data_IF_628133365406
#
_entry.id   IF_628133365406
#
_cell.length_a   1.000
_cell.length_b   1.000
_cell.length_c   1.000
_cell.angle_alpha   90.00
_cell.angle_beta   90.00
_cell.angle_gamma   90.00
#
_symmetry.space_group_name_H-M   'P 1'
#
loop_
_entity.id
_entity.type
_entity.pdbx_description
1 polymer ?
#
# COMPACT_ATOMS: atom_id res chain seq x y z
N UNK A 1 -13.02 -30.85 1.84
CA UNK A 1 -12.17 -30.05 1.26
C UNK A 1 -12.35 -29.56 -0.17
N UNK A 2 -12.93 -30.03 -0.93
CA UNK A 2 -13.81 -29.29 -1.77
C UNK A 2 -15.02 -28.36 -1.69
N UNK A 3 -15.72 -28.39 -0.57
CA UNK A 3 -17.05 -27.86 0.21
C UNK A 3 -16.45 -26.20 0.00
N UNK A 4 -15.31 -26.46 0.84
CA UNK A 4 -14.57 -25.03 1.56
C UNK A 4 -14.10 -24.41 0.18
N UNK A 5 -13.40 -24.81 -0.97
CA UNK A 5 -13.12 -23.99 -1.71
C UNK A 5 -13.98 -23.56 -2.56
N UNK A 6 -14.92 -24.47 -3.02
CA UNK A 6 -16.41 -23.42 -3.83
C UNK A 6 -17.03 -22.58 -3.28
N UNK A 7 -17.05 -22.88 -1.68
CA UNK A 7 -17.86 -21.58 -0.78
C UNK A 7 -16.79 -20.06 -0.81
N UNK A 8 -15.78 -20.25 -0.58
CA UNK A 8 -14.79 -19.27 -0.79
C UNK A 8 -14.57 -18.89 -2.00
N UNK A 9 -15.22 -19.80 -3.26
CA UNK A 9 -14.79 -18.62 -4.30
C UNK A 9 -16.62 -17.94 -4.96
N UNK A 10 -17.53 -18.65 -4.16
CA UNK A 10 -18.67 -18.02 -4.26
C UNK A 10 -18.57 -16.63 -3.04
N UNK A 11 -17.84 -16.54 -2.20
CA UNK A 11 -17.76 -15.32 -0.93
C UNK A 11 -16.85 -14.51 -1.83
N UNK A 12 -16.05 -15.14 -2.71
CA UNK A 12 -15.02 -14.32 -3.46
C UNK A 12 -15.88 -13.46 -4.62
N UNK A 13 -16.56 -13.81 -5.09
CA UNK A 13 -17.32 -13.29 -6.45
C UNK A 13 -18.45 -12.55 -5.86
N UNK A 14 -19.17 -13.09 -4.42
CA UNK A 14 -20.36 -12.05 -3.82
C UNK A 14 -19.25 -10.82 -3.41
N UNK A 15 -18.24 -10.77 -3.03
CA UNK A 15 -17.70 -9.46 -2.45
C UNK A 15 -17.57 -8.42 -3.66
N UNK A 16 -16.98 -9.05 -4.99
CA UNK A 16 -16.50 -8.55 -6.36
C UNK A 16 -17.66 -7.71 -7.04
N UNK A 17 -18.89 -8.45 -6.89
CA UNK A 17 -20.13 -8.16 -7.36
C UNK A 17 -20.52 -6.61 -6.62
N UNK A 18 -20.54 -7.14 -4.70
CA UNK A 18 -20.57 -6.08 -3.97
C UNK A 18 -20.17 -4.91 -4.48
N UNK A 19 -18.97 -4.84 -4.33
CA UNK A 19 -17.49 -3.86 -4.82
C UNK A 19 -18.05 -3.30 -5.91
N UNK A 20 -18.24 -3.82 -7.42
CA UNK A 20 -18.98 -3.37 -8.49
C UNK A 20 -20.60 -2.63 -8.43
N UNK A 21 -21.12 -3.31 -7.75
CA UNK A 21 -22.47 -2.57 -7.42
C UNK A 21 -22.23 -1.08 -6.60
N UNK A 22 -21.34 -1.09 -5.53
CA UNK A 22 -21.02 0.28 -4.95
C UNK A 22 -20.80 1.01 -5.64
N UNK A 23 -19.34 0.39 -6.25
CA UNK A 23 -18.95 1.78 -7.25
C UNK A 23 -19.52 2.28 -8.23
N UNK A 24 -20.61 1.37 -8.70
CA UNK A 24 -21.47 2.09 -9.91
C UNK A 24 -22.48 2.75 -9.44
N UNK A 25 -22.94 2.62 -7.91
CA UNK A 25 -24.09 3.62 -7.46
C UNK A 25 -24.03 4.98 -6.56
N UNK A 26 -22.49 4.62 -5.99
CA UNK A 26 -22.06 5.79 -4.90
C UNK A 26 -20.26 6.39 -5.41
N UNK A 27 -20.10 5.39 -6.28
CA UNK A 27 -18.47 5.74 -6.40
C UNK A 27 -17.50 5.40 -5.24
N UNK A 28 -16.39 5.43 -6.11
CA UNK A 28 -15.10 4.11 -5.68
C UNK A 28 -14.93 4.38 -4.05
N UNK A 29 -15.13 5.95 -3.27
CA UNK A 29 -14.61 5.90 -2.20
C UNK A 29 -15.40 5.13 -1.51
N UNK A 30 -17.09 4.77 -1.66
CA UNK A 30 -17.96 3.72 -0.89
C UNK A 30 -17.74 2.64 -1.20
N UNK A 31 -17.13 1.98 -2.76
CA UNK A 31 -17.14 1.16 -2.93
C UNK A 31 -15.52 0.15 -1.91
N UNK A 32 -14.19 1.24 -1.68
CA UNK A 32 -13.03 1.22 -1.02
C UNK A 32 -13.77 1.16 0.40
N UNK A 33 -14.52 1.43 1.08
CA UNK A 33 -15.09 0.84 2.63
C UNK A 33 -14.95 -0.62 2.51
N UNK A 34 -15.35 -1.43 1.55
CA UNK A 34 -14.89 -2.89 1.26
C UNK A 34 -13.53 -3.30 2.27
N UNK A 35 -12.64 -2.81 1.55
CA UNK A 35 -11.05 -3.18 1.79
C UNK A 35 -11.07 -2.92 3.42
N UNK A 36 -11.91 -2.35 4.36
CA UNK A 36 -11.59 -2.28 5.73
C UNK A 36 -12.00 -3.61 6.63
N UNK A 37 -13.25 -4.51 6.15
CA UNK A 37 -13.37 -5.83 6.85
C UNK A 37 -13.04 -6.94 6.24
N UNK A 38 -12.17 -6.88 5.10
CA UNK A 38 -12.02 -7.87 4.38
C UNK A 38 -11.18 -8.73 5.01
N UNK A 39 -11.43 -10.35 4.86
CA UNK A 39 -10.64 -11.27 5.29
C UNK A 39 -8.91 -11.14 4.67
N UNK A 40 -8.14 -11.53 4.68
CA UNK A 40 -6.89 -11.44 4.18
C UNK A 40 -6.33 -12.21 2.85
N UNK A 41 -7.47 -13.12 2.41
CA UNK A 41 -7.35 -13.86 1.37
C UNK A 41 -8.56 -12.83 0.27
N UNK A 42 -9.01 -12.29 0.65
CA UNK A 42 -10.42 -11.86 0.27
C UNK A 42 -9.83 -10.44 -0.69
N UNK A 43 -8.74 -9.85 0.23
CA UNK A 43 -8.69 -8.68 -0.33
C UNK A 43 -8.13 -8.67 -1.19
N UNK A 44 -6.62 -9.66 -1.44
CA UNK A 44 -5.89 -9.91 -2.63
C UNK A 44 -7.03 -10.23 -4.04
N UNK A 45 -7.86 -11.06 -3.78
CA UNK A 45 -9.19 -10.92 -5.00
C UNK A 45 -9.72 -9.44 -5.60
N UNK A 46 -9.88 -8.68 -4.36
CA UNK A 46 -10.59 -7.72 -4.59
C UNK A 46 -9.43 -6.57 -5.14
N UNK A 47 -8.68 -6.81 -4.64
CA UNK A 47 -7.18 -5.98 -4.94
C UNK A 47 -6.72 -5.93 -6.58
N UNK A 48 -6.64 -7.62 -6.59
CA UNK A 48 -6.41 -7.97 -8.46
C UNK A 48 -7.53 -7.53 -9.74
N UNK A 49 -9.12 -7.98 -8.68
CA UNK A 49 -10.04 -7.41 -9.63
C UNK A 49 -9.97 -5.90 -10.28
N UNK A 50 -9.53 -5.36 -9.34
CA UNK A 50 -9.52 -3.76 -9.69
C UNK A 50 -7.30 -3.34 -10.04
N UNK A 51 -7.11 -4.38 -10.81
CA UNK A 51 -6.03 -3.85 -11.69
C UNK A 51 -5.00 -3.86 -10.47
N UNK A 52 -4.53 -3.87 -9.85
CA UNK A 52 -3.17 -4.34 -8.98
C UNK A 52 -2.82 -5.69 -9.02
N UNK A 53 -1.23 -5.31 -9.69
CA UNK A 53 -0.47 -6.78 -9.65
C UNK A 53 -0.14 -6.97 -7.94
N UNK A 54 -0.54 -8.03 -7.68
CA UNK A 54 -0.19 -8.67 -6.27
C UNK A 54 0.31 -10.29 -6.94
N UNK A 55 1.26 -10.53 -6.12
CA UNK A 55 2.33 -11.46 -5.99
C UNK A 55 1.57 -13.03 -5.47
N UNK A 56 2.22 -14.21 -5.72
CA UNK A 56 1.57 -15.18 -5.03
C UNK A 56 2.47 -15.21 -3.55
N UNK A 57 1.60 -16.09 -2.51
CA UNK A 57 1.99 -15.97 -1.03
C UNK A 57 1.87 -14.98 -0.61
N UNK A 58 1.41 -14.02 -1.05
CA UNK A 58 1.25 -12.40 -0.66
C UNK A 58 -0.14 -12.28 0.73
N UNK A 59 0.05 -11.87 1.90
CA UNK A 59 -0.81 -11.71 2.38
C UNK A 59 -0.72 -10.09 2.94
N UNK A 60 -2.52 -9.84 3.04
CA UNK A 60 -2.64 -8.86 3.62
C UNK A 60 -3.77 -8.55 4.57
N UNK A 61 -3.44 -7.84 5.41
CA UNK A 61 -4.24 -8.22 6.48
C UNK A 61 -5.12 -6.64 6.41
N UNK A 62 -6.09 -6.98 6.68
CA UNK A 62 -7.43 -5.50 6.67
C UNK A 62 -7.69 -5.02 8.21
N UNK A 63 -7.45 -3.89 8.49
CA UNK A 63 -8.01 -2.65 7.17
C UNK A 63 -7.26 -2.05 6.66
N UNK A 64 -7.07 -2.56 5.27
CA UNK A 64 -6.52 -1.50 4.49
C UNK A 64 -7.00 -0.24 3.65
N UNK A 65 -6.33 1.05 3.93
CA UNK A 65 -6.96 2.07 3.23
C UNK A 65 -6.09 2.85 2.50
N UNK A 66 -6.80 2.69 0.84
CA UNK A 66 -6.55 2.82 -0.06
C UNK A 66 -7.08 4.37 -0.42
N UNK A 67 -6.22 5.71 -0.54
CA UNK A 67 -6.21 6.81 -1.42
C UNK A 67 -6.27 6.75 -2.51
N UNK A 68 -7.18 7.15 -3.81
CA UNK A 68 -6.31 7.60 -5.08
C UNK A 68 -7.30 8.58 -5.82
N UNK A 69 -7.51 9.19 -6.72
CA UNK A 69 -8.18 9.58 -7.81
C UNK A 69 -8.70 8.79 -9.17
N UNK A 70 -7.85 7.93 -9.13
CA UNK A 70 -8.15 7.09 -10.52
C UNK A 70 -9.64 5.87 -10.84
N UNK A 71 -9.82 5.60 -11.42
CA UNK A 71 -10.69 4.91 -11.41
C UNK A 71 -10.12 3.28 -10.79
N UNK A 72 -8.76 2.62 -11.60
CA UNK A 72 -8.85 1.47 -10.70
C UNK A 72 -7.00 1.59 -9.90
N UNK A 73 -6.92 0.47 -9.10
CA UNK A 73 -5.72 0.10 -8.53
C UNK A 73 -4.39 -0.24 -9.14
N UNK A 74 -4.32 0.21 -10.62
CA UNK A 74 -3.35 -0.24 -11.40
C UNK A 74 -1.86 -0.32 -10.87
N UNK A 75 -1.75 1.63 -10.04
CA UNK A 75 0.03 1.99 -9.64
C UNK A 75 0.07 1.37 -8.43
N UNK A 76 -0.55 -0.10 -7.78
CA UNK A 76 -0.15 -0.88 -6.88
C UNK A 76 0.56 -2.45 -7.40
N UNK A 77 1.53 -2.26 -6.75
CA UNK A 77 2.63 -3.53 -7.87
C UNK A 77 2.86 -3.66 -6.11
N UNK A 78 2.54 -5.45 -5.75
CA UNK A 78 3.00 -6.18 -4.49
C UNK A 78 3.79 -7.27 -5.21
N UNK A 79 4.88 -7.63 -5.06
CA UNK A 79 5.61 -8.67 -5.30
C UNK A 79 4.74 -10.33 -4.52
N UNK A 80 5.87 -11.60 -4.73
CA UNK A 80 5.49 -12.99 -4.19
C UNK A 80 6.43 -12.73 -2.91
N UNK A 81 5.74 -13.07 -1.63
CA UNK A 81 6.12 -13.83 -0.75
C UNK A 81 5.86 -12.34 0.91
N UNK A 82 4.87 -11.63 0.03
CA UNK A 82 5.12 -10.20 0.64
C UNK A 82 4.02 -9.97 2.17
N UNK A 83 4.31 -9.34 3.23
CA UNK A 83 3.27 -9.23 4.38
C UNK A 83 3.03 -7.98 4.42
N UNK A 84 1.45 -7.46 4.01
CA UNK A 84 1.01 -5.76 4.53
C UNK A 84 0.48 -6.46 5.33
N UNK A 85 0.28 -5.65 6.59
CA UNK A 85 0.10 -5.59 7.81
C UNK A 85 -1.24 -4.57 8.17
N UNK A 86 -2.00 -4.74 8.90
CA UNK A 86 -3.49 -4.00 9.15
C UNK A 86 -2.49 -2.38 9.26
N UNK A 87 -3.64 -1.85 8.79
CA UNK A 87 -3.83 -0.12 8.54
C UNK A 87 -2.98 0.38 7.98
N UNK A 88 -2.49 0.01 7.19
CA UNK A 88 -1.33 0.00 6.46
C UNK A 88 -2.18 1.02 5.44
N UNK A 89 -1.42 2.26 4.91
CA UNK A 89 -2.17 3.74 4.24
C UNK A 89 -1.23 4.09 2.70
N UNK A 90 -1.90 3.35 2.02
CA UNK A 90 -1.17 3.58 0.45
C UNK A 90 -2.02 4.44 0.00
N UNK A 91 -0.90 5.68 -0.79
CA UNK A 91 -1.68 6.85 -1.75
C UNK A 91 -1.02 6.84 -2.79
N UNK A 92 -1.84 6.41 -4.16
CA UNK A 92 -1.75 5.63 -5.65
C UNK A 92 -2.05 7.27 -6.27
N UNK A 93 -2.16 8.74 -5.73
CA UNK A 93 -1.77 9.32 -6.82
C UNK A 93 -0.28 9.46 -7.62
N UNK A 94 0.32 8.50 -7.67
CA UNK A 94 1.46 7.69 -8.42
C UNK A 94 1.44 5.99 -7.55
N UNK A 95 2.90 5.53 -8.55
CA UNK A 95 2.92 4.23 -8.40
C UNK A 95 3.49 3.51 -6.65
N UNK A 96 3.43 3.03 -6.49
CA UNK A 96 3.49 2.09 -5.03
C UNK A 96 3.75 0.60 -5.97
N UNK A 97 5.49 0.87 -5.65
CA UNK A 97 5.81 -0.78 -6.09
C UNK A 97 6.94 -1.60 -5.00
N UNK A 98 6.36 -2.51 -4.50
CA UNK A 98 6.94 -3.32 -3.38
C UNK A 98 7.24 -4.79 -3.82
N UNK A 99 8.44 -4.74 -3.56
CA UNK A 99 9.24 -6.43 -4.25
C UNK A 99 9.06 -7.63 -3.81
N UNK A 100 9.62 -8.21 -3.84
CA UNK A 100 9.30 -9.71 -2.97
C UNK A 100 9.86 -9.58 -2.23
N UNK A 101 9.36 -10.73 -1.17
CA UNK A 101 9.81 -11.03 0.51
C UNK A 101 9.83 -9.81 1.60
N UNK A 102 9.27 -8.50 1.07
CA UNK A 102 8.76 -7.30 1.72
C UNK A 102 7.84 -7.57 3.17
N UNK A 103 7.73 -7.20 4.15
CA UNK A 103 7.36 -6.56 4.85
C UNK A 103 6.83 -5.25 5.53
N UNK A 104 5.31 -4.72 5.30
CA UNK A 104 4.72 -3.79 5.71
C UNK A 104 4.49 -3.94 6.75
N UNK A 105 4.55 -3.23 8.17
CA UNK A 105 4.18 -3.66 9.39
C UNK A 105 2.94 -2.76 9.89
N UNK A 106 2.47 -2.56 10.55
CA UNK A 106 0.83 -2.21 11.11
C UNK A 106 1.30 -0.57 11.34
N UNK A 107 0.15 -0.03 10.73
CA UNK A 107 0.14 1.12 10.68
C UNK A 107 1.12 2.23 9.53
N UNK A 108 2.27 1.39 8.52
CA UNK A 108 2.48 2.26 7.85
C UNK A 108 1.92 2.87 6.82
N UNK A 109 2.14 4.06 6.37
CA UNK A 109 1.91 4.71 5.61
C UNK A 109 2.92 5.29 4.31
N UNK A 110 2.49 4.77 3.21
CA UNK A 110 2.96 5.61 1.83
C UNK A 110 2.46 6.80 1.61
N UNK A 111 3.06 7.60 1.05
CA UNK A 111 2.56 8.69 0.16
C UNK A 111 3.23 9.55 -1.03
N UNK A 112 2.29 9.25 -2.33
CA UNK A 112 3.30 9.15 -3.59
C UNK A 112 2.82 10.97 -3.83
N UNK A 113 2.30 11.13 -3.26
CA UNK A 113 1.71 13.20 -3.72
C UNK A 113 1.56 14.08 -2.46
N UNK A 114 2.06 15.43 -2.90
CA UNK A 114 1.83 16.43 -1.77
C UNK A 114 1.16 17.24 -2.90
N UNK A 115 -0.20 17.88 -2.32
CA UNK A 115 -0.82 18.86 -2.66
C UNK A 115 -1.32 19.77 -1.96
N UNK A 116 -0.81 21.16 -2.14
CA UNK A 116 -1.04 22.17 -1.19
C UNK A 116 -2.99 22.82 -1.12
N UNK A 117 -3.58 21.77 -2.44
CA UNK A 117 -4.94 22.50 -2.41
C UNK A 117 -5.17 23.69 -2.57
N UNK A 118 -6.38 24.53 -1.99
CA UNK A 118 -6.61 25.83 -1.80
C UNK A 118 -5.61 26.73 -0.89
N UNK A 119 -4.34 26.43 -0.17
CA UNK A 119 -3.91 26.87 0.60
C UNK A 119 -3.10 28.32 -0.15
N UNK A 120 -3.08 29.46 0.46
CA UNK A 120 -2.24 30.28 -0.07
C UNK A 120 -0.57 30.17 0.33
N UNK A 121 -0.27 28.98 0.09
CA UNK A 121 1.03 28.41 0.35
C UNK A 121 2.15 29.21 -0.85
N UNK A 122 1.54 29.63 -1.50
CA UNK A 122 2.39 30.30 -3.31
C UNK A 122 3.48 29.50 -3.79
N UNK A 123 4.18 29.70 -4.03
CA UNK A 123 5.53 28.99 -4.60
C UNK A 123 6.25 28.27 -3.42
N UNK A 124 6.08 28.22 -1.97
CA UNK A 124 6.81 28.22 -0.93
C UNK A 124 6.59 26.50 -0.86
N UNK A 125 5.29 26.10 -1.57
CA UNK A 125 5.22 24.16 -1.09
C UNK A 125 4.83 24.43 -2.96
N UNK A 126 5.85 23.34 -3.86
CA UNK A 126 5.20 22.64 -4.71
C UNK A 126 4.00 21.05 -4.72
N UNK A 127 3.62 21.63 -5.42
CA UNK A 127 3.13 19.98 -6.02
C UNK A 127 3.51 19.40 -6.38
N UNK A 128 3.85 17.65 -5.67
CA UNK A 128 4.53 16.67 -6.28
C UNK A 128 4.11 15.26 -6.38
N UNK A 129 4.34 14.90 -7.10
CA UNK A 129 3.49 13.55 -7.25
C UNK A 129 5.09 12.47 -7.96
N UNK A 130 4.99 11.69 -6.99
CA UNK A 130 6.78 10.50 -7.68
C UNK A 130 6.50 9.11 -6.45
N UNK A 131 6.68 8.11 -7.32
CA UNK A 131 6.57 7.06 -7.27
C UNK A 131 7.29 6.06 -5.94
N UNK A 132 6.98 5.50 -5.22
CA UNK A 132 7.60 4.80 -4.04
C UNK A 132 8.35 3.33 -4.16
N UNK A 133 9.63 3.07 -4.06
CA UNK A 133 9.81 1.76 -4.51
C UNK A 133 10.53 0.98 -3.19
N UNK A 134 9.89 0.05 -2.38
CA UNK A 134 10.70 -0.40 -1.31
C UNK A 134 10.95 -1.90 -2.00
N UNK A 135 12.23 -2.00 -2.28
CA UNK A 135 13.12 -3.14 -3.30
C UNK A 135 13.10 -4.29 -2.09
N UNK A 136 13.34 -5.58 -2.43
CA UNK A 136 13.08 -6.86 -2.27
C UNK A 136 13.70 -7.12 -0.96
N UNK A 137 13.19 -8.02 0.08
CA UNK A 137 14.14 -8.56 1.78
C UNK A 137 13.85 -7.48 2.21
N UNK A 138 12.94 -6.16 2.45
CA UNK A 138 12.89 -5.07 3.31
C UNK A 138 11.97 -5.25 4.18
N UNK A 139 12.28 -4.91 5.84
CA UNK A 139 11.14 -4.84 6.57
C UNK A 139 11.14 -3.72 7.13
N UNK A 140 9.64 -2.71 6.90
CA UNK A 140 9.30 -1.64 7.05
C UNK A 140 8.54 -1.43 8.55
N UNK A 141 9.15 -1.29 9.59
CA UNK A 141 8.78 -0.99 10.84
C UNK A 141 7.20 -0.54 11.21
N UNK A 142 6.56 -0.88 12.07
CA UNK A 142 5.69 -0.10 12.11
C UNK A 142 5.29 1.44 12.56
N UNK A 143 4.38 2.07 12.14
CA UNK A 143 4.06 3.77 12.19
C UNK A 143 5.13 4.12 11.40
N UNK A 144 5.50 3.53 10.19
CA UNK A 144 6.60 4.27 9.43
C UNK A 144 6.01 5.12 8.34
N UNK A 145 6.50 6.43 7.66
CA UNK A 145 6.01 7.07 7.31
C UNK A 145 6.92 7.44 5.95
N UNK A 146 6.32 6.84 4.47
CA UNK A 146 7.71 7.03 3.29
C UNK A 146 6.68 8.32 2.44
N UNK A 147 7.55 9.03 1.94
CA UNK A 147 7.16 10.25 1.38
C UNK A 147 7.51 9.69 -0.18
N UNK A 148 7.07 10.66 -1.11
CA UNK A 148 6.91 10.60 -2.41
C UNK A 148 8.69 10.25 -3.02
N UNK A 149 8.45 9.64 -4.41
CA UNK A 149 10.18 9.63 -4.76
C UNK A 149 11.03 8.98 -4.05
N UNK A 150 10.56 8.25 -2.95
CA UNK A 150 11.90 7.64 -2.34
C UNK A 150 11.63 6.00 -2.34
N UNK A 151 13.40 5.72 -2.97
CA UNK A 151 13.47 4.43 -2.79
C UNK A 151 14.07 3.45 -2.22
N UNK A 152 13.23 2.19 -0.93
CA UNK A 152 14.40 1.93 -0.02
C UNK A 152 14.86 0.79 -0.77
N UNK A 153 15.90 0.82 -0.40
CA UNK A 153 17.09 -0.61 -0.63
C UNK A 153 17.09 -1.98 -0.30
N UNK A 154 17.56 -2.71 -0.94
CA UNK A 154 17.53 -4.27 -0.56
C UNK A 154 17.84 -4.84 0.39
N UNK A 155 16.88 -5.26 1.09
CA UNK A 155 17.44 -6.21 2.45
C UNK A 155 17.57 -4.78 3.62
N UNK A 156 16.86 -3.68 3.85
CA UNK A 156 16.57 -3.04 4.65
C UNK A 156 15.86 -2.78 6.12
N UNK A 157 16.43 -2.53 7.21
CA UNK A 157 15.50 -2.44 8.12
C UNK A 157 15.21 -0.56 8.40
N UNK A 158 14.00 -0.65 8.03
CA UNK A 158 13.60 0.45 8.24
C UNK A 158 12.96 0.43 10.25
N UNK A 159 12.99 1.12 10.91
CA UNK A 159 12.45 1.10 12.86
C UNK A 159 11.18 1.66 12.46
N UNK A 160 10.16 1.50 13.22
CA UNK A 160 9.36 1.55 13.80
C UNK A 160 9.00 3.06 14.13
N UNK A 161 8.53 3.71 13.80
CA UNK A 161 8.22 5.45 13.88
C UNK A 161 9.08 6.10 13.36
N UNK A 162 9.67 5.78 12.19
CA UNK A 162 10.86 6.84 11.41
C UNK A 162 9.79 7.27 10.21
N UNK A 163 10.30 8.48 9.90
CA UNK A 163 10.28 9.33 8.50
C UNK A 163 11.39 9.15 7.33
N UNK A 164 10.77 8.34 6.16
CA UNK A 164 11.59 7.89 5.40
C UNK A 164 11.39 9.07 4.28
N UNK A 165 12.09 10.30 3.93
CA UNK A 165 12.28 10.98 3.11
C UNK A 165 13.03 11.50 2.51
N UNK A 166 13.81 10.30 2.11
CA UNK A 166 15.12 10.25 1.58
C UNK A 166 15.33 8.57 0.60
N UNK A 167 16.17 8.42 0.09
CA UNK A 167 16.32 7.36 -0.64
C UNK A 167 17.27 6.24 0.33
N UNK A 168 16.98 5.25 0.73
CA UNK A 168 18.03 4.14 1.46
C UNK A 168 18.69 3.45 0.89
N UNK A 169 19.96 3.39 1.21
CA UNK A 169 20.60 2.35 0.55
C UNK A 169 20.49 1.29 0.60
N UNK A 170 20.94 -0.37 -0.08
CA UNK A 170 20.79 -1.66 0.19
C UNK A 170 21.28 -1.93 1.67
N UNK A 171 20.68 -2.88 2.22
CA UNK A 171 21.56 -3.19 3.33
C UNK A 171 21.86 -2.42 4.59
N UNK A 172 20.85 -1.31 4.37
CA UNK A 172 20.71 -0.33 5.67
C UNK A 172 19.82 -0.33 6.65
N UNK A 173 20.25 -0.36 7.81
CA UNK A 173 19.17 -0.26 9.17
C UNK A 173 18.67 1.55 9.14
N UNK A 174 18.17 2.24 9.36
CA UNK A 174 17.41 3.32 9.77
C UNK A 174 16.69 3.72 11.08
N UNK A 175 16.84 4.62 11.61
CA UNK A 175 15.80 5.48 12.41
C UNK A 175 15.25 6.47 12.11
N UNK A 176 14.45 6.96 12.52
CA UNK A 176 14.36 8.13 13.52
C UNK A 176 13.49 9.33 12.58
N UNK A 177 13.44 10.44 13.14
CA UNK A 177 12.42 11.59 12.03
C UNK A 177 13.41 12.73 11.48
N UNK A 178 13.88 13.02 10.66
CA UNK A 178 13.72 11.83 9.41
C UNK A 178 15.06 10.91 9.98
N UNK A 179 14.60 9.59 8.96
CA UNK A 179 15.29 8.52 9.16
C UNK A 179 16.69 8.90 8.94
N UNK A 180 17.95 7.76 9.42
CA UNK A 180 19.10 7.85 9.40
C UNK A 180 19.84 6.86 9.53
N UNK A 181 20.78 6.30 8.83
CA UNK A 181 21.46 5.30 9.14
C UNK A 181 22.13 5.06 10.11
N UNK A 182 21.83 3.87 10.75
CA UNK A 182 22.37 3.50 12.10
C UNK A 182 23.89 2.77 11.97
N UNK A 183 24.90 2.73 11.94
CA UNK A 183 25.99 2.21 12.39
C UNK A 183 26.38 1.17 11.22
#
# INVERSE_FOLDING_TARGET
>A
MIIKIIMFKIYVAYIIVKYAYRKFFFGTEYANKLFYNLNRHAVVHLLRFNKASIGRNTLIDSPLIIHYKNDDLSKLNIGDNCRISKNCFLDLAENITIHNNCTLAMNVTIITHTDKGESNLGDSLQNSKEGVIVNQGTYIGANVLILQGTTVGKNCLIAAKSLVNKNVSDNSKVLGVPAKKIK
#
